data_IF_058603867710
#
_entry.id   IF_058603867710
#
_cell.length_a   1.000
_cell.length_b   1.000
_cell.length_c   1.000
_cell.angle_alpha   90.00
_cell.angle_beta   90.00
_cell.angle_gamma   90.00
#
_symmetry.space_group_name_H-M   'P 1'
#
loop_
_entity.id
_entity.type
_entity.pdbx_description
1 polymer ?
#
# COMPACT_ATOMS: atom_id res chain seq x y z
N UNK A 1 -49.04 -49.70 51.24
CA UNK A 1 -47.75 -49.92 50.96
C UNK A 1 -48.54 -48.68 49.46
N UNK A 2 -47.75 -47.61 49.67
CA UNK A 2 -47.94 -46.25 48.67
C UNK A 2 -46.59 -45.87 48.20
N UNK A 3 -46.58 -45.85 46.87
CA UNK A 3 -45.21 -45.38 46.50
C UNK A 3 -45.26 -43.77 46.23
N UNK A 4 -45.07 -42.98 46.17
CA UNK A 4 -44.58 -41.46 45.92
C UNK A 4 -43.12 -41.40 44.91
N UNK A 5 -43.65 -41.59 43.49
CA UNK A 5 -42.63 -41.09 42.98
C UNK A 5 -42.16 -39.30 43.08
N UNK A 6 -40.79 -39.13 43.19
CA UNK A 6 -40.30 -37.69 43.01
C UNK A 6 -39.94 -37.54 42.14
N UNK A 7 -40.47 -36.87 41.16
CA UNK A 7 -40.22 -36.12 39.79
C UNK A 7 -39.62 -34.63 40.06
N UNK A 8 -37.57 -35.02 39.98
CA UNK A 8 -36.91 -33.21 40.13
C UNK A 8 -37.18 -33.21 38.85
N UNK A 9 -37.08 -31.53 38.48
CA UNK A 9 -37.00 -31.04 37.29
C UNK A 9 -35.71 -30.38 36.94
N UNK A 10 -35.33 -31.25 35.90
CA UNK A 10 -33.68 -30.60 35.70
C UNK A 10 -33.93 -29.33 35.02
N UNK A 11 -33.55 -28.17 35.19
CA UNK A 11 -33.32 -26.92 34.49
C UNK A 11 -31.71 -27.67 34.07
N UNK A 12 -32.18 -27.56 32.53
CA UNK A 12 -31.23 -27.55 31.67
C UNK A 12 -30.65 -25.69 31.72
N UNK A 13 -29.37 -25.56 32.31
CA UNK A 13 -29.22 -24.40 31.85
C UNK A 13 -28.09 -24.20 30.69
N UNK A 14 -29.05 -23.64 30.00
CA UNK A 14 -28.06 -23.32 28.19
C UNK A 14 -27.27 -22.70 28.66
N UNK A 15 -25.87 -22.87 28.36
CA UNK A 15 -24.47 -22.46 28.66
C UNK A 15 -24.46 -21.82 27.25
N UNK A 16 -24.44 -20.44 27.63
CA UNK A 16 -24.10 -19.03 26.34
C UNK A 16 -23.34 -19.49 25.76
N UNK A 17 -23.46 -19.52 24.47
CA UNK A 17 -22.26 -19.60 23.40
C UNK A 17 -21.59 -18.14 23.75
N UNK A 18 -20.58 -18.09 23.60
CA UNK A 18 -19.87 -16.83 23.46
C UNK A 18 -19.57 -16.75 22.13
N UNK A 19 -20.26 -15.93 21.70
CA UNK A 19 -20.15 -15.98 20.31
C UNK A 19 -19.13 -14.83 20.20
N UNK A 20 -17.85 -15.34 19.33
CA UNK A 20 -16.87 -14.56 19.03
C UNK A 20 -17.39 -13.06 18.72
N UNK A 21 -16.93 -12.34 19.17
CA UNK A 21 -17.48 -10.80 18.51
C UNK A 21 -17.17 -10.70 16.59
N UNK A 22 -18.00 -10.32 16.26
CA UNK A 22 -18.28 -10.05 14.78
C UNK A 22 -17.24 -9.63 13.96
N UNK A 23 -16.08 -10.46 13.26
CA UNK A 23 -15.14 -9.79 12.32
C UNK A 23 -15.21 -8.81 12.01
N UNK A 24 -14.53 -7.77 11.76
CA UNK A 24 -15.04 -6.43 11.22
C UNK A 24 -14.73 -7.19 9.34
N UNK A 25 -15.50 -6.44 8.74
CA UNK A 25 -15.73 -6.78 7.35
C UNK A 25 -14.30 -6.64 6.40
N UNK A 26 -14.07 -7.34 5.43
CA UNK A 26 -12.73 -7.87 4.77
C UNK A 26 -12.15 -6.18 4.41
N UNK A 27 -13.68 -5.39 4.34
CA UNK A 27 -13.26 -4.00 3.26
C UNK A 27 -12.49 -3.21 4.55
N UNK A 28 -13.16 -2.94 5.81
CA UNK A 28 -12.55 -2.11 6.93
C UNK A 28 -11.22 -2.35 7.20
N UNK A 29 -10.77 -4.21 7.19
CA UNK A 29 -9.08 -4.45 7.79
C UNK A 29 -8.68 -3.89 6.64
N UNK A 30 -9.27 -3.71 5.37
CA UNK A 30 -8.33 -4.05 4.37
C UNK A 30 -8.16 -2.17 4.13
N UNK A 31 -9.12 -0.97 4.74
CA UNK A 31 -8.47 0.20 4.62
C UNK A 31 -7.87 0.67 6.10
N UNK A 32 -8.23 -0.28 7.08
CA UNK A 32 -7.26 0.29 8.41
C UNK A 32 -5.50 -0.45 7.86
N UNK A 33 -5.49 -1.58 7.27
CA UNK A 33 -4.15 -1.79 7.03
C UNK A 33 -3.70 -1.18 6.00
N UNK A 34 -4.48 -0.16 4.76
CA UNK A 34 -3.49 0.51 4.01
C UNK A 34 -3.51 1.56 4.39
N UNK A 35 -3.60 2.54 5.52
CA UNK A 35 -3.77 3.78 6.06
C UNK A 35 -2.53 3.42 7.01
N UNK A 36 -2.48 2.22 7.76
CA UNK A 36 -1.57 2.03 8.93
C UNK A 36 0.14 1.98 8.18
N UNK A 37 -0.07 0.72 7.24
CA UNK A 37 0.99 0.70 6.58
C UNK A 37 1.45 0.98 4.79
N UNK A 38 0.50 1.09 4.36
CA UNK A 38 0.53 1.84 3.02
C UNK A 38 -0.01 3.26 2.58
N UNK A 39 -0.04 3.97 3.85
CA UNK A 39 -0.36 5.52 3.02
C UNK A 39 1.28 6.39 3.32
N UNK A 40 1.82 6.04 2.04
CA UNK A 40 3.62 6.78 1.58
C UNK A 40 3.58 8.08 2.25
N UNK A 41 2.81 8.92 2.74
CA UNK A 41 2.50 10.11 3.23
C UNK A 41 3.20 9.84 5.11
N UNK A 42 3.53 8.93 5.58
CA UNK A 42 3.32 8.66 6.69
C UNK A 42 5.10 8.07 6.33
N UNK A 43 5.70 8.04 5.71
CA UNK A 43 7.11 7.53 5.25
C UNK A 43 8.58 8.38 6.01
N UNK A 44 8.32 9.20 5.42
CA UNK A 44 9.18 10.20 6.25
C UNK A 44 8.06 10.98 7.59
N UNK A 45 8.89 12.21 8.15
CA UNK A 45 8.91 12.62 9.58
C UNK A 45 8.45 14.22 8.53
N UNK A 46 9.24 14.42 7.67
CA UNK A 46 8.78 15.77 7.41
C UNK A 46 8.21 16.13 5.82
N UNK A 47 7.06 15.51 5.97
CA UNK A 47 6.51 15.83 4.97
C UNK A 47 6.63 16.95 3.59
N UNK A 48 7.06 18.30 3.79
CA UNK A 48 7.31 19.33 3.18
C UNK A 48 8.52 18.58 2.03
N UNK A 49 9.25 17.62 1.96
CA UNK A 49 10.22 17.31 1.13
C UNK A 49 9.50 16.15 0.67
N UNK A 50 8.82 15.43 0.85
CA UNK A 50 8.50 14.42 0.01
C UNK A 50 7.36 14.18 -1.21
N UNK A 51 8.64 14.34 -2.42
CA UNK A 51 7.74 14.86 -3.48
C UNK A 51 6.66 14.09 -4.33
N UNK A 52 6.95 12.27 -4.33
CA UNK A 52 6.41 11.45 -4.94
C UNK A 52 6.30 10.59 -4.23
N UNK A 53 4.36 10.29 -4.07
CA UNK A 53 3.89 9.13 -3.52
C UNK A 53 3.31 7.98 -4.37
N UNK A 54 3.59 7.06 -4.41
CA UNK A 54 2.85 5.62 -5.03
C UNK A 54 2.40 4.88 -4.20
N UNK A 55 1.41 4.41 -4.83
CA UNK A 55 0.54 3.19 -4.22
C UNK A 55 -0.34 2.15 -5.04
N UNK A 56 0.13 1.03 -4.76
CA UNK A 56 -0.37 0.19 -5.27
C UNK A 56 -1.49 -0.41 -5.09
N UNK A 57 -2.82 -0.61 -5.79
CA UNK A 57 -4.63 -0.52 -5.13
C UNK A 57 -4.95 -2.11 -5.43
N UNK A 58 -4.33 -2.91 -6.19
CA UNK A 58 -4.25 -4.01 -7.02
C UNK A 58 -5.84 -3.79 -8.13
N UNK A 59 -6.67 -4.41 -7.93
CA UNK A 59 -8.08 -4.18 -9.17
C UNK A 59 -9.21 -3.69 -8.26
N UNK A 60 -10.23 -3.44 -8.87
CA UNK A 60 -11.32 -2.47 -8.34
C UNK A 60 -11.97 -3.32 -6.18
N UNK A 61 -10.94 -4.39 -5.82
CA UNK A 61 -10.94 -4.43 -4.58
C UNK A 61 -9.45 -4.02 -3.93
N UNK A 62 -8.75 -2.72 -4.74
CA UNK A 62 -7.94 -1.80 -3.87
C UNK A 62 -7.10 -2.72 -2.75
N UNK A 63 -6.56 -4.15 -2.94
CA UNK A 63 -5.84 -4.87 -2.21
C UNK A 63 -4.47 -4.07 -2.18
N UNK A 64 -3.76 -3.66 -1.10
CA UNK A 64 -2.68 -3.46 -1.09
C UNK A 64 -1.56 -4.32 -1.28
N UNK A 65 -0.84 -3.88 -2.40
CA UNK A 65 0.92 -4.63 -2.59
C UNK A 65 2.13 -3.80 -2.10
N UNK A 66 2.32 -2.94 -2.41
CA UNK A 66 3.68 -1.68 -2.17
C UNK A 66 2.82 -0.57 -2.00
N UNK A 67 3.38 0.35 -1.15
CA UNK A 67 3.85 2.02 -1.10
C UNK A 67 5.09 2.42 -1.50
N UNK A 68 5.39 3.41 -2.40
CA UNK A 68 6.13 4.05 -1.95
C UNK A 68 6.47 5.62 -1.62
N UNK A 69 7.49 6.07 -1.00
CA UNK A 69 7.46 7.45 -1.02
C UNK A 69 8.83 7.78 -1.69
N UNK A 70 9.05 9.13 -2.13
CA UNK A 70 10.36 9.47 -2.59
C UNK A 70 10.61 10.97 -2.04
N UNK A 71 11.85 10.82 -1.23
CA UNK A 71 11.81 12.42 -0.60
C UNK A 71 12.98 13.10 -0.54
N UNK A 72 13.43 14.27 -1.49
CA UNK A 72 14.37 15.13 -1.68
C UNK A 72 14.74 15.90 -0.25
N UNK A 73 15.88 15.16 0.29
CA UNK A 73 17.00 15.67 0.74
C UNK A 73 17.98 16.41 0.65
N UNK A 74 18.43 16.74 1.27
CA UNK A 74 20.00 17.80 1.42
C UNK A 74 20.89 17.11 2.00
N UNK A 75 21.93 16.53 1.31
CA UNK A 75 22.87 16.18 2.36
C UNK A 75 23.95 16.93 2.57
N UNK A 76 24.67 17.70 3.33
CA UNK A 76 25.54 18.44 3.90
C UNK A 76 26.87 17.98 4.51
N UNK A 77 27.02 16.80 3.34
CA UNK A 77 27.99 15.91 3.70
C UNK A 77 29.65 16.58 3.34
N UNK A 78 30.03 18.10 2.91
CA UNK A 78 31.12 18.73 2.63
C UNK A 78 30.69 20.23 2.58
N UNK A 79 31.55 20.49 2.90
CA UNK A 79 32.05 22.38 3.36
C UNK A 79 31.10 23.44 2.60
N UNK A 80 30.98 22.64 1.56
CA UNK A 80 30.45 24.10 0.73
C UNK A 80 29.17 23.03 -0.53
N UNK A 81 27.69 23.43 -0.04
CA UNK A 81 26.07 23.40 -0.58
C UNK A 81 26.08 22.25 -0.25
N UNK A 82 24.76 22.26 -0.66
CA UNK A 82 23.51 21.13 -0.44
C UNK A 82 23.16 20.28 -1.81
N UNK A 83 23.24 18.86 -2.13
CA UNK A 83 23.79 18.42 -2.60
C UNK A 83 22.45 17.66 -2.62
N UNK A 84 21.51 17.34 -3.52
CA UNK A 84 20.30 17.17 -4.00
C UNK A 84 20.48 15.23 -4.10
N UNK A 85 19.50 15.19 -2.99
CA UNK A 85 19.18 13.39 -2.93
C UNK A 85 18.03 13.33 -2.68
N UNK A 86 17.90 11.82 -3.56
CA UNK A 86 16.62 11.40 -3.39
C UNK A 86 16.42 10.05 -2.93
N UNK A 87 15.79 10.09 -1.01
CA UNK A 87 15.80 9.15 -0.45
C UNK A 87 14.50 7.92 -0.78
N UNK A 88 14.39 6.99 -1.10
CA UNK A 88 13.36 6.46 -1.21
C UNK A 88 12.94 5.61 0.29
N UNK A 89 11.55 5.42 0.55
CA UNK A 89 10.84 4.36 1.48
C UNK A 89 9.94 3.43 0.70
N UNK A 90 9.97 2.29 0.85
CA UNK A 90 8.68 1.24 0.68
C UNK A 90 8.09 0.14 1.83
N UNK A 91 6.89 0.13 1.83
CA UNK A 91 6.43 -1.32 2.09
C UNK A 91 5.99 -1.90 0.97
N UNK A 92 6.46 -3.30 1.15
CA UNK A 92 5.93 -4.05 0.31
C UNK A 92 5.22 -5.84 0.77
N UNK A 93 4.42 -6.15 0.31
CA UNK A 93 3.84 -7.51 0.90
C UNK A 93 4.34 -8.39 0.45
N UNK A 94 4.79 -9.85 1.08
CA UNK A 94 6.08 -10.52 0.39
C UNK A 94 4.77 -11.62 -0.87
N UNK A 95 5.53 -11.52 -1.84
CA UNK A 95 4.98 -12.63 -2.89
C UNK A 95 5.65 -14.23 -2.90
N UNK A 96 4.78 -15.09 -3.08
CA UNK A 96 5.18 -16.47 -3.65
C UNK A 96 5.70 -15.83 -4.98
N UNK A 97 6.53 -17.10 -5.49
CA UNK A 97 6.66 -17.42 -7.23
C UNK A 97 5.64 -17.90 -7.97
N UNK A 98 5.34 -16.72 -8.77
CA UNK A 98 4.11 -16.47 -9.73
C UNK A 98 2.76 -16.19 -9.54
N UNK A 99 2.93 -16.08 -7.91
CA UNK A 99 1.16 -14.95 -7.43
C UNK A 99 1.78 -13.47 -8.26
N UNK A 100 0.23 -13.70 -8.59
CA UNK A 100 0.18 -11.47 -9.00
C UNK A 100 -0.07 -10.88 -7.66
N UNK A 101 0.86 -9.85 -7.64
CA UNK A 101 0.70 -8.66 -6.62
C UNK A 101 -0.52 -8.55 -5.98
N UNK A 102 -1.41 -8.32 -6.63
CA UNK A 102 -3.08 -8.02 -5.87
C UNK A 102 -3.74 -9.67 -5.32
N UNK A 103 -3.33 -10.81 -5.47
CA UNK A 103 -3.50 -11.87 -4.78
C UNK A 103 -2.09 -11.85 -3.29
N UNK A 104 -1.52 -11.87 -3.59
CA UNK A 104 -0.86 -11.46 -2.42
C UNK A 104 -1.28 -10.68 -1.58
N UNK A 105 -1.19 -9.78 -2.19
CA UNK A 105 -2.08 -8.58 -0.94
C UNK A 105 -3.70 -8.91 -0.08
N UNK A 106 -4.27 -9.57 -0.95
CA UNK A 106 -5.65 -10.12 -0.54
C UNK A 106 -4.95 -11.29 0.54
N UNK A 107 -4.21 -11.91 0.24
CA UNK A 107 -3.82 -13.10 1.22
C UNK A 107 -3.56 -12.50 2.63
N UNK A 108 -2.21 -11.56 2.38
CA UNK A 108 -1.93 -10.62 3.52
C UNK A 108 -3.24 -10.13 4.47
N UNK A 109 -3.84 -9.29 3.77
CA UNK A 109 -4.75 -9.05 4.79
C UNK A 109 -5.70 -9.60 4.82
N UNK A 110 -6.27 -11.12 4.73
CA UNK A 110 -6.66 -11.95 5.41
C UNK A 110 -6.34 -12.55 6.12
N UNK A 111 -4.60 -12.58 6.42
CA UNK A 111 -4.02 -13.01 7.41
C UNK A 111 -4.01 -12.34 8.46
N UNK A 112 -3.71 -11.07 8.02
CA UNK A 112 -4.34 -9.71 8.89
C UNK A 112 -5.79 -9.78 9.89
N UNK A 113 -6.29 -10.29 8.99
CA UNK A 113 -8.25 -10.55 9.87
C UNK A 113 -7.73 -11.43 10.81
N UNK A 114 -7.23 -12.92 10.73
CA UNK A 114 -7.52 -13.76 11.79
C UNK A 114 -6.70 -13.49 12.43
N UNK A 115 -6.45 -12.19 13.06
CA UNK A 115 -5.10 -12.41 13.92
C UNK A 115 -5.67 -10.21 14.59
N UNK A 116 -6.27 -9.95 14.10
CA UNK A 116 -6.28 -8.49 14.53
C UNK A 116 -8.00 -8.52 14.55
N UNK A 117 -8.30 -7.86 15.51
CA UNK A 117 -10.06 -7.73 15.86
C UNK A 117 -10.42 -6.16 15.35
N UNK A 118 -9.38 -5.11 15.60
CA UNK A 118 -9.51 -3.84 14.85
C UNK A 118 -8.49 -3.03 14.96
N UNK A 119 -8.35 -1.95 14.93
CA UNK A 119 -7.35 -1.01 14.97
C UNK A 119 -6.26 -1.13 16.28
N UNK A 120 -6.84 -1.07 16.97
CA UNK A 120 -5.85 -1.63 18.32
C UNK A 120 -5.22 -2.29 18.17
N UNK A 121 -5.22 -3.83 17.74
CA UNK A 121 -4.22 -4.76 17.49
C UNK A 121 -3.69 -4.68 16.30
N UNK A 122 -4.01 -4.01 15.22
CA UNK A 122 -3.24 -3.88 13.82
C UNK A 122 -1.66 -3.53 14.22
N UNK A 123 -1.20 -2.74 15.21
CA UNK A 123 0.18 -2.55 14.99
C UNK A 123 0.92 -3.90 15.69
N UNK A 124 0.84 -4.79 16.14
CA UNK A 124 1.62 -5.86 16.78
C UNK A 124 1.29 -6.64 15.69
N UNK A 125 0.32 -6.92 15.04
CA UNK A 125 0.34 -7.96 13.88
C UNK A 125 0.88 -7.57 12.71
N UNK A 126 0.58 -6.27 12.55
CA UNK A 126 1.58 -6.23 11.21
C UNK A 126 3.11 -6.09 11.41
N UNK A 127 3.46 -6.15 12.26
CA UNK A 127 4.81 -6.58 12.75
C UNK A 127 5.33 -7.96 12.31
N UNK A 128 4.46 -8.77 13.13
CA UNK A 128 4.56 -10.53 12.68
C UNK A 128 4.23 -10.52 11.60
N UNK A 129 3.77 -9.43 10.36
CA UNK A 129 3.06 -10.36 9.48
C UNK A 129 3.91 -9.78 7.89
N UNK A 130 4.88 -9.94 8.13
CA UNK A 130 6.33 -10.34 7.33
C UNK A 130 5.97 -9.07 6.21
N UNK A 131 5.41 -7.46 6.81
CA UNK A 131 5.87 -6.57 5.68
C UNK A 131 7.40 -6.31 5.38
N UNK A 132 8.01 -6.21 3.97
CA UNK A 132 8.53 -5.51 3.58
C UNK A 132 9.03 -4.24 4.50
N UNK A 133 10.05 -3.32 4.68
CA UNK A 133 9.89 -2.14 5.46
C UNK A 133 11.34 -1.82 4.71
N UNK A 134 11.52 -1.09 3.87
CA UNK A 134 13.07 -1.15 2.86
C UNK A 134 13.23 0.77 2.90
N UNK A 135 14.54 0.79 2.58
CA UNK A 135 14.95 1.90 1.84
C UNK A 135 15.95 2.01 0.74
N UNK A 136 16.16 2.80 0.35
CA UNK A 136 16.76 3.14 -0.71
C UNK A 136 17.05 4.57 -1.84
N UNK A 137 18.46 4.65 -2.26
CA UNK A 137 18.96 5.95 -2.70
C UNK A 137 19.08 5.86 -4.33
N UNK A 138 18.01 6.51 -4.57
CA UNK A 138 18.13 6.78 -6.79
C UNK A 138 19.55 6.64 -7.23
N UNK A 139 20.25 7.58 -6.66
CA UNK A 139 21.66 8.03 -6.96
C UNK A 139 22.36 6.78 -7.41
N UNK A 140 22.11 6.27 -6.17
CA UNK A 140 23.36 4.51 -6.00
C UNK A 140 22.32 3.67 -6.80
N UNK A 141 21.48 3.91 -7.07
CA UNK A 141 20.77 3.01 -8.04
C UNK A 141 20.73 2.78 -9.50
N UNK A 142 21.45 1.98 -10.28
CA UNK A 142 21.54 2.07 -11.84
C UNK A 142 20.45 2.23 -12.17
N UNK A 143 19.75 3.28 -13.19
CA UNK A 143 18.89 3.69 -13.94
C UNK A 143 17.59 4.21 -13.24
N UNK A 144 17.45 4.32 -12.15
CA UNK A 144 16.86 5.01 -11.44
C UNK A 144 16.37 6.72 -11.36
N UNK A 145 17.67 7.54 -11.31
CA UNK A 145 17.45 8.74 -11.87
C UNK A 145 16.98 8.62 -13.34
N UNK A 146 17.34 8.04 -14.44
CA UNK A 146 16.79 8.21 -15.50
C UNK A 146 15.71 8.03 -15.59
N UNK A 147 15.21 6.53 -14.69
CA UNK A 147 13.37 6.01 -15.09
C UNK A 147 12.70 7.42 -14.65
N UNK A 148 13.34 7.86 -13.38
CA UNK A 148 12.69 8.85 -12.38
C UNK A 148 12.46 10.27 -13.30
N UNK A 149 12.97 10.81 -14.62
CA UNK A 149 12.92 12.14 -15.11
C UNK A 149 12.29 11.98 -16.06
N UNK A 150 11.91 10.16 -16.63
CA UNK A 150 10.28 9.97 -17.64
C UNK A 150 9.24 10.82 -17.21
N UNK A 151 9.02 10.77 -16.10
CA UNK A 151 8.05 11.33 -15.23
C UNK A 151 7.32 12.51 -15.97
N UNK A 152 8.23 13.48 -16.41
CA UNK A 152 7.70 14.77 -16.66
C UNK A 152 7.57 14.82 -18.73
N UNK A 153 7.34 13.90 -19.11
CA UNK A 153 7.37 13.77 -20.63
C UNK A 153 5.71 13.26 -20.80
N UNK A 154 4.90 12.55 -19.63
CA UNK A 154 3.99 11.40 -19.57
C UNK A 154 2.35 12.36 -19.12
N UNK A 155 1.65 12.09 -20.10
CA UNK A 155 0.26 12.30 -20.30
C UNK A 155 -0.52 12.09 -18.85
N UNK A 156 -0.99 13.02 -18.14
CA UNK A 156 -1.41 13.16 -16.89
C UNK A 156 -3.10 13.22 -16.97
N UNK A 157 -3.66 13.73 -17.93
CA UNK A 157 -4.98 13.42 -18.30
C UNK A 157 -5.29 12.55 -19.57
N UNK A 158 -5.69 11.78 -19.70
CA UNK A 158 -6.16 11.11 -21.28
C UNK A 158 -6.55 12.68 -22.66
N UNK A 159 -6.13 13.36 -23.48
CA UNK A 159 -6.87 13.60 -24.36
C UNK A 159 -8.18 12.60 -25.03
N UNK A 160 -8.56 11.79 -24.84
CA UNK A 160 -9.69 11.13 -25.16
C UNK A 160 -11.02 11.04 -24.15
N UNK A 161 -10.59 11.16 -22.99
CA UNK A 161 -11.35 11.53 -21.43
C UNK A 161 -11.73 12.98 -21.75
N UNK A 162 -11.11 13.94 -22.48
CA UNK A 162 -11.28 15.33 -22.64
C UNK A 162 -11.94 16.33 -23.63
N UNK A 163 -11.85 15.29 -24.68
CA UNK A 163 -12.47 16.02 -26.27
C UNK A 163 -12.00 14.44 -26.90
N UNK A 164 -13.09 13.63 -26.66
CA UNK A 164 -13.40 12.06 -27.57
C UNK A 164 -13.52 12.63 -29.16
N UNK A 165 -13.03 11.86 -29.97
CA UNK A 165 -13.54 12.24 -31.41
C UNK A 165 -14.05 10.75 -31.61
N UNK A 166 -14.78 10.81 -33.16
CA UNK A 166 -15.42 9.20 -33.35
C UNK A 166 -14.11 8.48 -34.53
N UNK A 167 -14.36 7.53 -33.26
CA UNK A 167 -12.86 6.28 -33.64
C UNK A 167 -12.16 6.57 -32.81
N UNK A 168 -12.31 7.14 -31.38
CA UNK A 168 -11.38 6.76 -30.49
C UNK A 168 -11.53 5.16 -30.03
N UNK A 169 -10.62 4.45 -29.42
CA UNK A 169 -10.30 3.22 -28.72
C UNK A 169 -10.74 3.38 -27.49
N UNK A 170 -12.21 2.86 -27.49
CA UNK A 170 -12.98 2.35 -26.04
C UNK A 170 -12.14 1.35 -25.41
N UNK A 171 -11.02 1.58 -24.30
CA UNK A 171 -10.33 0.11 -23.47
C UNK A 171 -11.53 0.20 -22.43
N UNK A 172 -12.06 -0.73 -22.05
CA UNK A 172 -12.80 -1.38 -21.07
C UNK A 172 -12.22 -2.27 -20.28
N UNK A 173 -11.35 -1.98 -19.14
CA UNK A 173 -10.49 -2.66 -18.10
C UNK A 173 -10.79 -3.27 -16.87
N UNK A 174 -12.12 -4.70 -17.16
CA UNK A 174 -12.31 -5.17 -16.18
C UNK A 174 -11.39 -5.55 -14.93
N UNK A 175 -11.08 -5.50 -14.10
CA UNK A 175 -10.48 -6.03 -12.77
C UNK A 175 -8.93 -5.26 -12.92
N UNK A 176 -8.48 -4.19 -13.49
CA UNK A 176 -7.69 -3.82 -14.38
C UNK A 176 -6.74 -3.51 -13.03
N UNK A 177 -5.43 -3.53 -12.61
CA UNK A 177 -4.74 -3.18 -11.26
C UNK A 177 -4.41 -2.05 -11.37
N UNK A 178 -4.65 -0.88 -10.56
CA UNK A 178 -4.37 0.46 -10.24
C UNK A 178 -3.28 0.61 -9.45
N UNK A 179 -2.70 2.16 -9.26
CA UNK A 179 -1.76 2.54 -8.78
C UNK A 179 -2.35 4.12 -8.70
N UNK A 180 -2.12 4.85 -7.43
CA UNK A 180 -1.74 6.20 -7.14
C UNK A 180 -0.61 6.66 -7.56
N UNK A 181 -0.62 7.63 -8.16
CA UNK A 181 0.45 8.34 -7.97
C UNK A 181 0.70 10.20 -7.72
N UNK A 182 1.45 10.63 -6.55
CA UNK A 182 1.14 12.12 -6.09
C UNK A 182 2.42 12.52 -6.24
N UNK A 183 2.62 13.73 -7.36
CA UNK A 183 3.40 14.58 -7.13
C UNK A 183 3.24 15.66 -6.29
N UNK A 184 4.05 15.91 -5.50
CA UNK A 184 3.85 17.15 -4.30
C UNK A 184 5.15 17.93 -4.68
N UNK A 185 4.95 19.29 -5.18
CA UNK A 185 5.83 20.18 -5.15
C UNK A 185 5.52 21.41 -4.13
N UNK A 186 6.15 22.48 -3.97
CA UNK A 186 5.91 23.30 -2.81
C UNK A 186 4.75 24.11 -2.85
N UNK A 187 4.50 24.16 -4.32
CA UNK A 187 3.48 25.17 -4.88
C UNK A 187 2.72 23.94 -5.99
N UNK A 188 2.62 22.75 -6.15
CA UNK A 188 2.05 22.15 -7.38
C UNK A 188 2.02 20.79 -6.85
N UNK A 189 0.69 20.18 -6.86
CA UNK A 189 0.30 18.84 -6.60
C UNK A 189 -0.64 18.18 -7.80
N UNK A 190 0.48 16.76 -8.34
CA UNK A 190 -1.00 16.63 -9.76
C UNK A 190 -0.80 14.87 -9.22
N UNK A 191 -2.18 14.46 -9.31
CA UNK A 191 -2.35 13.40 -8.65
C UNK A 191 -3.03 12.85 -9.88
N UNK A 192 -2.18 11.29 -10.15
CA UNK A 192 -3.01 9.90 -10.99
C UNK A 192 -3.78 9.29 -10.34
N UNK A 193 -4.67 8.86 -10.89
CA UNK A 193 -4.75 7.40 -10.17
C UNK A 193 -5.70 6.78 -11.28
N UNK A 194 -5.15 5.29 -11.40
CA UNK A 194 -5.69 4.81 -12.63
C UNK A 194 -4.86 3.04 -13.09
N UNK A 195 -5.39 3.00 -14.22
CA UNK A 195 -4.87 1.33 -14.53
C UNK A 195 -3.73 1.25 -14.83
N UNK A 196 -3.03 0.34 -14.90
CA UNK A 196 -1.50 0.21 -15.07
C UNK A 196 -0.94 -0.14 -16.78
N UNK A 197 -1.28 0.98 -17.49
CA UNK A 197 -1.31 0.33 -18.71
C UNK A 197 -0.23 1.73 -19.43
N UNK A 198 0.33 0.40 -20.87
CA UNK A 198 1.57 1.37 -20.98
C UNK A 198 1.24 2.85 -22.20
N UNK A 199 2.16 3.98 -21.56
CA UNK A 199 1.97 5.29 -21.55
C UNK A 199 1.18 5.80 -20.47
N UNK A 200 0.89 5.41 -19.54
CA UNK A 200 0.22 5.92 -18.44
C UNK A 200 0.98 6.05 -16.88
N UNK A 201 1.31 7.57 -16.27
CA UNK A 201 1.77 7.90 -14.78
C UNK A 201 1.90 6.01 -14.18
N UNK A 202 1.01 4.98 -13.57
CA UNK A 202 0.85 4.08 -13.17
C UNK A 202 1.73 3.09 -14.00
N UNK A 203 1.95 2.90 -15.59
CA UNK A 203 2.77 1.88 -15.68
C UNK A 203 4.66 2.58 -15.55
N UNK A 204 4.60 4.08 -15.52
CA UNK A 204 5.97 4.62 -15.00
C UNK A 204 6.11 3.86 -13.61
N UNK A 205 5.48 4.15 -12.55
CA UNK A 205 5.90 4.20 -11.55
C UNK A 205 5.75 2.64 -11.35
N UNK A 206 5.24 1.80 -12.05
CA UNK A 206 5.69 0.55 -12.12
C UNK A 206 6.64 0.07 -12.48
N UNK A 207 7.44 0.58 -13.81
CA UNK A 207 8.51 0.34 -13.96
C UNK A 207 9.59 1.32 -13.23
N UNK A 208 9.27 2.25 -12.70
CA UNK A 208 10.12 2.96 -10.89
C UNK A 208 10.55 1.59 -10.15
N UNK A 209 9.76 1.68 -9.64
CA UNK A 209 9.74 0.37 -8.28
C UNK A 209 9.72 -0.75 -8.99
N UNK A 210 9.87 -1.50 -9.51
CA UNK A 210 10.40 -2.57 -10.72
C UNK A 210 11.92 -2.27 -10.73
N UNK A 211 12.71 -0.72 -10.94
CA UNK A 211 13.85 -0.34 -11.61
C UNK A 211 14.88 -0.61 -10.03
N UNK A 212 14.19 -0.18 -8.41
CA UNK A 212 14.76 0.20 -7.77
C UNK A 212 14.48 -0.99 -7.01
N UNK A 213 14.17 -2.40 -7.42
CA UNK A 213 13.90 -3.52 -6.74
C UNK A 213 15.03 -4.17 -6.35
N UNK A 214 16.38 -4.30 -7.27
CA UNK A 214 17.33 -4.85 -7.03
C UNK A 214 18.32 -3.85 -5.63
N UNK A 215 17.80 -2.59 -5.70
CA UNK A 215 18.38 -1.79 -4.47
C UNK A 215 17.90 -1.48 -3.06
N UNK A 216 16.72 -2.02 -2.92
CA UNK A 216 16.24 -2.22 -1.61
C UNK A 216 16.77 -2.90 -0.50
N UNK A 217 17.01 -1.86 0.35
CA UNK A 217 17.86 -2.62 2.12
C UNK A 217 16.79 -2.57 3.33
N UNK A 218 16.41 -3.23 4.14
CA UNK A 218 15.87 -2.73 5.38
C UNK A 218 15.80 -1.23 5.81
N UNK A 219 14.96 -1.09 6.15
CA UNK A 219 15.03 0.27 6.24
C UNK A 219 15.58 0.40 7.67
N UNK A 220 16.46 1.52 8.12
CA UNK A 220 16.65 1.97 9.39
C UNK A 220 15.70 2.66 10.39
N UNK A 221 14.71 3.86 10.02
CA UNK A 221 13.98 4.12 10.89
C UNK A 221 12.69 3.35 10.65
N UNK A 222 11.99 3.40 12.09
CA UNK A 222 10.76 2.92 12.79
C UNK A 222 9.51 2.26 11.51
N UNK A 223 9.05 1.50 10.85
CA UNK A 223 8.01 1.55 10.37
C UNK A 223 6.82 2.38 10.09
N UNK A 224 6.13 2.60 9.01
CA UNK A 224 4.75 3.95 9.34
C UNK A 224 3.61 3.01 10.72
N UNK A 225 3.41 1.80 10.69
CA UNK A 225 2.68 0.89 11.54
C UNK A 225 3.33 1.38 13.00
N UNK A 226 3.87 1.91 13.24
CA UNK A 226 5.06 1.53 14.35
C UNK A 226 4.59 3.23 15.48
N UNK A 227 4.66 4.08 14.16
CA UNK A 227 4.67 5.96 14.44
C UNK A 227 2.99 5.81 15.76
#
# INVERSE_FOLDING_TARGET
MTVAASLAPWLLTAATVDQAPPQPPVYTMRDQVRRAAFDPATYFDDPQFDLIHIAYHGDDYDWPYYAIAIHQNCDHGTKEGCEVRFQARRVKVPVEPGERPRNSGSRFVHKVMQKAEGSADLRPVLDQAGLMWEETDLKACPHAIKVLAEASGLEWVRKTTVAPVKGDEIRIALHADKITVVFNDYLQEATYYGALYEGTPAAWADKLAQTLEPCWKPATPPPPWRK
#
